data_IF_885476552742
#
_entry.id   IF_885476552742
#
_cell.length_a   1.000
_cell.length_b   1.000
_cell.length_c   1.000
_cell.angle_alpha   90.00
_cell.angle_beta   90.00
_cell.angle_gamma   90.00
#
_symmetry.space_group_name_H-M   'P 1'
#
loop_
_entity.id
_entity.type
_entity.pdbx_description
1 polymer ?
#
# COMPACT_ATOMS: atom_id res chain seq x y z
N UNK A 1 24.54 11.65 9.40
CA UNK A 1 23.57 11.94 7.89
C UNK A 1 23.90 10.71 7.12
N UNK A 2 22.83 9.75 6.91
CA UNK A 2 23.14 8.26 5.80
C UNK A 2 23.36 8.38 4.77
N UNK A 3 22.22 9.17 4.62
CA UNK A 3 21.59 9.83 2.94
C UNK A 3 21.77 10.76 1.67
N UNK A 4 22.86 11.71 2.69
CA UNK A 4 23.25 12.90 1.64
C UNK A 4 24.22 12.58 0.07
N UNK A 5 24.62 11.25 0.45
CA UNK A 5 25.53 10.85 -0.54
C UNK A 5 24.16 10.17 -1.97
N UNK A 6 23.14 10.43 -1.49
CA UNK A 6 22.41 9.69 -2.48
C UNK A 6 21.07 11.37 -2.71
N UNK A 7 21.17 11.72 -1.24
CA UNK A 7 19.78 13.04 -1.82
C UNK A 7 20.68 14.22 -2.03
N UNK A 8 21.66 14.88 -2.22
CA UNK A 8 22.41 15.76 -2.65
C UNK A 8 23.49 15.96 -3.75
N UNK A 9 22.71 14.66 -4.53
CA UNK A 9 23.75 14.83 -5.65
C UNK A 9 23.17 14.86 -6.82
N UNK A 10 24.08 15.53 -7.77
CA UNK A 10 24.10 15.66 -9.82
C UNK A 10 23.82 15.01 -10.43
N UNK A 11 24.10 13.60 -9.83
CA UNK A 11 24.45 11.98 -10.75
C UNK A 11 22.91 11.88 -11.41
N UNK A 12 23.00 12.22 -13.06
CA UNK A 12 22.15 12.24 -13.87
C UNK A 12 21.18 10.99 -14.09
N UNK A 13 20.47 10.23 -14.03
CA UNK A 13 20.19 9.34 -14.43
C UNK A 13 19.81 8.79 -16.18
N UNK A 14 20.41 7.57 -16.65
CA UNK A 14 19.93 7.91 -18.11
C UNK A 14 19.15 7.55 -18.24
N UNK A 15 17.62 6.90 -17.59
CA UNK A 15 16.63 6.34 -18.24
C UNK A 15 15.00 7.22 -17.33
N UNK A 16 14.25 8.21 -17.93
CA UNK A 16 13.40 8.56 -17.12
C UNK A 16 12.71 7.94 -16.20
N UNK A 17 11.38 8.47 -15.25
CA UNK A 17 10.72 7.12 -14.54
C UNK A 17 9.59 8.18 -14.79
N UNK A 18 8.21 7.24 -15.17
CA UNK A 18 6.72 7.81 -15.28
C UNK A 18 6.47 8.30 -13.39
N UNK A 19 5.78 8.76 -13.16
CA UNK A 19 5.22 8.90 -11.59
C UNK A 19 4.90 8.36 -11.24
N UNK A 20 4.47 6.89 -11.57
CA UNK A 20 4.15 5.49 -10.99
C UNK A 20 5.49 4.93 -11.06
N UNK A 21 6.45 4.64 -11.98
CA UNK A 21 7.76 4.13 -11.62
C UNK A 21 8.57 4.80 -10.44
N UNK A 22 8.50 6.17 -9.88
CA UNK A 22 8.65 6.54 -9.10
C UNK A 22 8.62 6.80 -7.85
N UNK A 23 7.08 6.56 -7.55
CA UNK A 23 6.55 5.97 -6.59
C UNK A 23 7.15 4.50 -6.41
N UNK A 24 7.11 3.35 -7.26
CA UNK A 24 7.77 2.33 -6.96
C UNK A 24 9.26 2.31 -6.32
N UNK A 25 10.11 3.11 -7.24
CA UNK A 25 11.40 3.09 -6.29
C UNK A 25 11.47 3.74 -5.69
N UNK A 26 10.59 4.95 -4.51
CA UNK A 26 10.74 5.34 -3.19
C UNK A 26 10.44 4.05 -2.34
N UNK A 27 9.24 3.27 -3.11
CA UNK A 27 8.68 2.67 -2.14
C UNK A 27 10.32 1.23 -2.04
N UNK A 28 10.61 1.03 -3.26
CA UNK A 28 12.00 0.04 -3.02
C UNK A 28 13.28 0.38 -2.15
N UNK A 29 13.55 1.89 -2.23
CA UNK A 29 14.52 2.71 -1.48
C UNK A 29 14.74 2.19 0.02
N UNK A 30 13.15 2.06 0.08
CA UNK A 30 12.58 2.20 2.24
C UNK A 30 13.15 0.86 2.03
N UNK A 31 12.65 -0.36 1.75
CA UNK A 31 12.40 -1.23 1.57
C UNK A 31 13.97 -1.91 2.23
N UNK A 32 15.05 -1.28 1.57
CA UNK A 32 16.37 -1.59 1.28
C UNK A 32 17.49 -1.17 2.36
N UNK A 33 16.67 -0.23 3.47
CA UNK A 33 17.49 1.02 4.21
C UNK A 33 18.44 -0.09 5.25
N UNK A 34 16.97 -0.91 5.91
CA UNK A 34 17.71 -1.57 6.81
C UNK A 34 18.48 -3.28 6.31
N UNK A 35 18.50 -3.52 4.58
CA UNK A 35 19.25 -4.03 3.64
C UNK A 35 18.50 -5.44 3.82
N UNK A 36 16.87 -6.03 4.33
CA UNK A 36 16.10 -7.08 3.94
C UNK A 36 15.03 -6.27 3.55
N UNK A 37 13.98 -7.09 2.91
CA UNK A 37 12.88 -6.86 2.30
C UNK A 37 12.71 -7.92 2.98
N UNK A 38 11.19 -7.11 3.62
CA UNK A 38 10.27 -8.39 3.64
C UNK A 38 9.17 -8.81 2.69
N UNK A 39 8.04 -9.81 2.86
CA UNK A 39 7.37 -9.90 2.17
C UNK A 39 5.93 -8.46 1.87
N UNK A 40 5.68 -8.71 3.07
CA UNK A 40 5.09 -7.51 3.71
C UNK A 40 5.23 -6.34 2.93
N UNK A 41 5.91 -5.78 2.46
CA UNK A 41 6.21 -4.44 2.48
C UNK A 41 6.31 -4.25 0.76
N UNK A 42 6.41 -5.21 0.54
CA UNK A 42 6.29 -5.72 -1.29
C UNK A 42 5.06 -5.54 -1.12
N UNK A 43 4.31 -6.58 -0.91
CA UNK A 43 2.56 -6.73 -0.55
C UNK A 43 1.85 -5.19 -0.46
N UNK A 44 2.59 -4.11 0.26
CA UNK A 44 2.19 -2.88 0.55
C UNK A 44 2.29 -1.96 -0.51
N UNK A 45 3.75 -2.15 -1.02
CA UNK A 45 4.08 -1.44 -2.05
C UNK A 45 3.19 -1.99 -3.65
N UNK A 46 3.24 -2.95 -4.00
CA UNK A 46 2.72 -3.27 -5.15
C UNK A 46 0.47 -3.00 -4.71
N UNK A 47 0.55 -3.32 -3.34
CA UNK A 47 -1.31 -3.62 -3.79
C UNK A 47 -1.33 -2.33 -3.18
N UNK A 48 -0.39 -0.93 -3.15
CA UNK A 48 -0.81 0.49 -3.50
C UNK A 48 -0.96 0.79 -4.23
N UNK A 49 -0.04 0.47 -5.49
CA UNK A 49 -0.42 0.79 -6.91
C UNK A 49 -0.87 0.34 -7.86
N UNK A 50 -1.59 -0.73 -7.55
CA UNK A 50 -3.01 -1.42 -7.91
C UNK A 50 -4.10 -0.98 -7.63
N UNK A 51 -4.18 -0.37 -6.50
CA UNK A 51 -5.47 1.07 -5.94
C UNK A 51 -5.08 2.31 -6.42
N UNK A 52 -4.20 2.26 -7.22
CA UNK A 52 -3.76 3.55 -7.69
C UNK A 52 -4.18 3.16 -9.54
N UNK A 53 -4.84 1.73 -9.77
CA UNK A 53 -5.68 1.70 -11.27
C UNK A 53 -4.01 1.14 -11.91
N UNK A 54 -3.31 0.77 -11.37
CA UNK A 54 -2.05 0.47 -12.41
C UNK A 54 -2.78 -1.62 -12.68
N UNK A 55 -2.22 -2.04 -13.88
CA UNK A 55 -2.13 -3.57 -13.87
C UNK A 55 -1.22 -4.01 -13.13
N UNK A 56 -1.25 -5.17 -12.76
CA UNK A 56 -0.03 -6.10 -12.49
C UNK A 56 0.73 -6.49 -13.85
N UNK A 57 0.47 -6.18 -14.78
CA UNK A 57 1.64 -6.35 -15.79
C UNK A 57 2.61 -4.65 -15.71
N UNK A 58 2.36 -3.61 -15.68
CA UNK A 58 2.50 -2.32 -14.89
C UNK A 58 3.31 -2.33 -14.04
N UNK A 59 3.11 -2.95 -12.84
CA UNK A 59 3.57 -3.18 -11.44
C UNK A 59 4.88 -3.68 -11.86
N UNK A 60 5.25 -5.10 -12.40
CA UNK A 60 6.10 -5.90 -12.82
C UNK A 60 6.69 -5.01 -13.99
N UNK A 61 6.56 -4.30 -14.59
CA UNK A 61 7.56 -3.71 -15.34
C UNK A 61 8.14 -2.12 -15.15
N UNK A 62 6.92 -1.83 -13.88
CA UNK A 62 8.43 -0.73 -13.29
C UNK A 62 9.15 -1.65 -12.93
N UNK A 63 8.56 -2.17 -11.33
CA UNK A 63 9.72 -3.07 -11.01
C UNK A 63 10.92 -3.40 -11.36
N UNK A 64 10.77 -3.83 -12.68
CA UNK A 64 12.10 -4.22 -13.25
C UNK A 64 12.71 -3.45 -14.13
N UNK A 65 12.31 -2.19 -14.34
CA UNK A 65 13.26 -1.09 -15.08
C UNK A 65 14.16 -0.06 -13.80
N UNK A 66 12.88 0.07 -12.61
CA UNK A 66 13.42 0.38 -11.64
C UNK A 66 14.67 -0.45 -10.84
N UNK A 67 14.92 -1.50 -10.70
CA UNK A 67 15.56 -2.27 -10.52
C UNK A 67 17.21 -2.25 -11.35
N UNK A 68 16.94 -2.37 -12.84
CA UNK A 68 17.67 -2.41 -13.87
C UNK A 68 18.35 -1.09 -13.32
N UNK A 69 17.66 -0.22 -13.22
CA UNK A 69 18.54 1.63 -13.13
C UNK A 69 19.41 1.07 -11.94
N UNK A 70 18.80 1.05 -10.87
CA UNK A 70 19.43 0.91 -9.55
C UNK A 70 20.77 -0.32 -9.40
N UNK A 71 20.61 -0.93 -9.96
CA UNK A 71 21.76 -2.01 -10.59
C UNK A 71 22.46 -1.95 -11.40
N UNK A 72 22.29 -0.90 -12.49
CA UNK A 72 23.36 -0.76 -13.71
C UNK A 72 23.57 0.77 -13.47
N UNK A 73 23.40 1.65 -12.35
CA UNK A 73 23.44 3.25 -12.43
C UNK A 73 24.17 3.33 -10.92
N UNK A 74 23.12 3.83 -9.93
CA UNK A 74 23.11 4.57 -8.37
C UNK A 74 22.00 4.34 -7.74
N UNK A 75 21.47 4.77 -6.89
CA UNK A 75 20.99 4.79 -6.14
C UNK A 75 20.38 6.56 -6.13
N UNK A 76 21.47 7.00 -6.50
CA UNK A 76 21.26 8.31 -6.39
C UNK A 76 20.92 8.81 -7.57
N UNK A 77 21.56 8.12 -8.57
CA UNK A 77 20.88 8.92 -10.36
C UNK A 77 19.42 8.43 -9.84
N UNK A 78 18.89 6.94 -9.73
CA UNK A 78 17.59 6.63 -8.93
C UNK A 78 16.50 8.00 -8.75
N UNK A 79 17.36 8.22 -7.51
CA UNK A 79 16.61 9.19 -6.62
C UNK A 79 16.18 10.86 -7.42
N UNK A 80 17.41 10.93 -8.26
CA UNK A 80 17.22 12.07 -8.93
C UNK A 80 16.35 11.86 -10.23
N UNK A 81 16.24 10.75 -10.60
CA UNK A 81 14.85 10.64 -11.85
C UNK A 81 13.75 10.51 -11.21
N UNK A 82 13.45 9.97 -9.78
CA UNK A 82 11.98 10.27 -8.86
C UNK A 82 11.61 11.70 -8.89
N UNK A 83 13.07 12.55 -8.89
CA UNK A 83 12.45 13.82 -8.17
C UNK A 83 12.38 14.79 -9.88
N UNK A 84 12.47 14.71 -11.01
CA UNK A 84 12.43 14.68 -12.20
C UNK A 84 10.76 14.35 -12.58
N UNK A 85 10.48 12.88 -12.37
CA UNK A 85 9.13 12.48 -12.25
C UNK A 85 7.96 13.15 -11.53
N UNK A 86 8.01 13.09 -10.52
CA UNK A 86 6.83 13.66 -9.61
C UNK A 86 6.99 15.16 -9.23
N UNK A 87 6.78 16.26 -10.07
CA UNK A 87 7.44 17.70 -9.77
C UNK A 87 5.86 17.93 -8.95
N UNK A 88 4.72 17.48 -9.13
CA UNK A 88 3.21 18.29 -8.70
C UNK A 88 3.17 17.74 -7.24
N UNK A 89 3.10 18.99 -6.28
CA UNK A 89 3.03 18.27 -4.47
C UNK A 89 2.44 17.42 -4.18
N UNK A 90 0.69 17.26 -4.91
CA UNK A 90 0.10 16.40 -4.71
C UNK A 90 0.72 14.82 -4.86
N UNK A 91 1.64 14.80 -5.66
CA UNK A 91 2.44 13.19 -6.48
C UNK A 91 3.50 13.23 -5.23
N UNK A 92 4.14 14.25 -4.43
CA UNK A 92 5.10 14.02 -4.14
C UNK A 92 4.72 14.04 -2.36
N UNK A 93 3.30 14.46 -2.10
CA UNK A 93 2.77 13.91 -0.89
C UNK A 93 2.19 12.49 -1.05
N UNK A 94 1.65 12.29 -2.24
CA UNK A 94 1.44 10.41 -2.05
C UNK A 94 2.39 9.69 -2.23
N UNK A 95 3.84 10.13 -2.72
CA UNK A 95 5.00 9.23 -2.88
C UNK A 95 5.36 9.22 -0.88
N UNK A 96 5.39 10.19 -0.32
CA UNK A 96 5.49 10.36 1.19
C UNK A 96 5.05 9.37 2.14
N UNK A 97 3.43 9.23 1.65
CA UNK A 97 2.51 8.73 2.18
C UNK A 97 2.68 7.21 2.12
N UNK A 98 2.86 7.13 0.68
CA UNK A 98 3.59 5.50 0.38
C UNK A 98 4.46 4.62 0.99
N UNK A 99 6.29 5.82 1.51
CA UNK A 99 7.42 5.70 1.86
C UNK A 99 6.72 5.15 3.42
N UNK A 100 5.94 6.41 3.86
CA UNK A 100 5.51 5.47 5.48
C UNK A 100 5.44 4.40 5.47
N UNK A 101 4.17 4.20 4.59
CA UNK A 101 3.02 3.23 4.61
C UNK A 101 3.95 1.59 4.80
N UNK A 102 4.98 2.10 3.77
CA UNK A 102 6.12 0.30 3.49
C UNK A 102 7.15 0.24 4.76
N UNK A 103 7.21 1.75 5.22
CA UNK A 103 8.31 1.74 6.68
C UNK A 103 7.30 0.62 8.08
N UNK A 104 6.13 1.14 8.08
CA UNK A 104 5.23 0.90 8.98
C UNK A 104 5.07 -0.86 8.88
N UNK A 105 4.95 -1.19 6.98
CA UNK A 105 4.39 -2.77 6.99
C UNK A 105 4.66 -3.87 7.91
N UNK A 106 5.82 -3.95 8.78
CA UNK A 106 6.45 -4.94 9.31
C UNK A 106 6.00 -4.85 10.85
N UNK A 107 5.09 -3.41 11.47
CA UNK A 107 5.06 -2.87 13.16
C UNK A 107 5.88 -2.99 13.24
N UNK A 108 7.38 -2.50 13.06
CA UNK A 108 8.37 -2.28 13.25
C UNK A 108 9.65 -0.97 12.11
N UNK A 109 8.67 0.27 12.51
CA UNK A 109 9.80 1.20 12.02
C UNK A 109 10.94 1.20 12.33
N UNK A 110 12.11 1.29 11.98
CA UNK A 110 13.18 1.28 12.87
C UNK A 110 14.07 2.89 12.75
N UNK A 111 15.40 2.97 13.49
CA UNK A 111 15.30 4.46 13.50
C UNK A 111 15.96 4.46 12.06
N UNK A 112 16.56 4.18 11.10
CA UNK A 112 17.04 3.98 10.17
C UNK A 112 16.24 4.67 8.97
N UNK A 113 14.98 3.77 8.72
CA UNK A 113 13.45 3.69 8.08
C UNK A 113 13.11 5.44 8.35
N UNK A 114 13.09 5.59 9.45
CA UNK A 114 12.29 6.68 10.34
C UNK A 114 13.51 7.93 9.56
N UNK A 115 14.32 7.62 9.76
CA UNK A 115 15.77 9.08 9.18
C UNK A 115 15.24 9.07 7.73
N UNK A 116 15.47 7.74 7.24
CA UNK A 116 15.58 7.85 5.36
C UNK A 116 14.18 8.61 5.11
N UNK A 117 13.18 8.46 5.32
CA UNK A 117 11.56 8.77 5.13
C UNK A 117 11.67 10.61 5.65
N UNK A 118 12.18 10.70 6.24
CA UNK A 118 12.42 12.02 6.96
C UNK A 118 13.33 13.01 6.03
N UNK A 119 14.27 12.25 5.94
CA UNK A 119 15.56 13.29 4.93
C UNK A 119 14.87 13.04 3.13
N UNK A 120 14.22 11.89 2.91
CA UNK A 120 13.43 12.09 1.33
C UNK A 120 12.65 13.17 1.78
N UNK A 121 11.55 13.27 2.75
CA UNK A 121 10.62 14.57 2.57
C UNK A 121 10.83 15.49 2.59
N UNK A 122 12.34 15.57 3.03
CA UNK A 122 13.48 17.08 3.08
C UNK A 122 13.64 17.46 1.78
N UNK A 123 14.27 16.12 1.11
CA UNK A 123 14.86 16.32 -0.56
C UNK A 123 13.74 16.32 -1.24
N UNK A 124 12.80 16.44 -1.12
CA UNK A 124 11.55 16.58 -2.08
C UNK A 124 11.04 17.89 -1.51
N UNK A 125 11.22 18.72 -0.67
CA UNK A 125 10.96 20.07 -0.35
C UNK A 125 9.53 20.12 0.31
N UNK A 126 9.62 19.04 1.26
CA UNK A 126 8.38 18.77 2.04
C UNK A 126 8.95 18.91 3.40
N UNK A 127 8.15 20.09 4.22
CA UNK A 127 8.20 20.74 5.71
C UNK A 127 7.74 19.97 6.57
N UNK A 128 8.34 20.09 7.43
CA UNK A 128 8.40 19.33 8.86
C UNK A 128 7.31 19.40 9.44
N UNK A 129 6.71 20.24 8.65
CA UNK A 129 4.95 20.33 9.80
C UNK A 129 3.82 19.53 8.89
N UNK A 130 4.07 19.94 7.52
CA UNK A 130 3.55 19.08 6.42
C UNK A 130 3.50 17.04 6.34
N UNK A 131 5.35 17.02 6.09
CA UNK A 131 5.45 15.41 6.97
C UNK A 131 5.00 14.84 8.20
N UNK A 132 4.89 15.61 9.17
CA UNK A 132 3.81 15.40 10.15
C UNK A 132 3.03 14.78 9.82
N UNK A 133 1.91 15.92 9.41
CA UNK A 133 0.59 16.09 8.87
C UNK A 133 0.57 14.16 8.37
N UNK A 134 1.43 14.24 7.07
CA UNK A 134 1.22 12.69 6.31
C UNK A 134 1.80 11.23 7.06
N UNK A 135 2.34 11.52 8.01
CA UNK A 135 2.45 10.67 8.87
C UNK A 135 1.76 10.27 9.84
N UNK A 136 0.93 11.39 10.37
CA UNK A 136 -0.32 11.13 11.10
C UNK A 136 -0.97 10.06 10.70
N UNK A 137 -1.78 11.04 9.28
CA UNK A 137 -2.64 10.43 8.27
C UNK A 137 -2.13 9.02 7.97
N UNK A 138 -1.05 8.19 7.28
CA UNK A 138 -0.56 7.67 7.04
C UNK A 138 -0.92 6.39 8.18
N UNK A 139 -0.37 6.75 9.19
CA UNK A 139 -0.19 5.84 10.71
C UNK A 139 -1.74 5.51 10.89
N UNK A 140 -2.79 6.41 10.57
CA UNK A 140 -4.37 5.90 11.03
C UNK A 140 -4.71 5.52 9.87
N UNK A 141 -4.10 5.60 9.00
CA UNK A 141 -4.90 4.74 7.83
C UNK A 141 -4.16 3.11 7.44
N UNK A 142 -3.09 3.05 8.21
CA UNK A 142 -2.33 1.68 8.18
C UNK A 142 -2.96 0.72 9.57
N UNK A 143 -3.21 1.73 10.67
CA UNK A 143 -3.85 1.16 11.46
C UNK A 143 -5.59 0.77 11.50
N UNK A 144 -5.87 1.48 10.50
CA UNK A 144 -7.70 1.20 10.08
C UNK A 144 -7.42 -0.41 9.10
N UNK A 145 -6.30 -0.30 8.56
CA UNK A 145 -6.05 -1.60 7.69
C UNK A 145 -6.38 -2.30 7.95
N UNK A 146 -4.92 -2.86 8.95
CA UNK A 146 -4.78 -3.83 9.68
C UNK A 146 -5.81 -4.22 10.72
N UNK A 147 -6.79 -3.45 11.24
CA UNK A 147 -7.67 -4.08 11.73
C UNK A 147 -8.87 -4.75 11.01
N UNK A 148 -8.80 -4.26 10.05
CA UNK A 148 -9.31 -4.61 8.63
C UNK A 148 -8.98 -6.07 8.25
N UNK A 149 -7.69 -6.18 8.09
CA UNK A 149 -6.98 -8.05 7.65
C UNK A 149 -7.61 -8.42 8.97
N UNK A 150 -7.26 -7.92 10.18
CA UNK A 150 -7.58 -8.95 11.17
C UNK A 150 -8.58 -9.64 11.29
N UNK A 151 -9.90 -8.58 10.85
CA UNK A 151 -11.19 -8.83 10.93
C UNK A 151 -10.94 -9.79 9.75
N UNK A 152 -10.94 -9.93 9.01
CA UNK A 152 -10.65 -10.85 7.82
C UNK A 152 -10.34 -11.91 8.12
N UNK A 153 -9.44 -11.63 8.71
CA UNK A 153 -8.74 -13.51 8.98
C UNK A 153 -9.34 -14.11 10.48
N UNK A 154 -9.73 -13.48 11.01
CA UNK A 154 -10.69 -14.17 12.08
C UNK A 154 -11.76 -14.15 11.55
N UNK A 155 -12.68 -13.32 10.39
CA UNK A 155 -13.42 -14.17 9.83
C UNK A 155 -13.34 -15.93 8.96
N UNK A 156 -12.34 -15.44 8.44
CA UNK A 156 -11.77 -16.55 7.74
C UNK A 156 -11.20 -17.68 8.17
N UNK A 157 -11.00 -17.95 9.76
CA UNK A 157 -11.24 -18.90 10.71
C UNK A 157 -12.03 -19.29 11.05
N UNK A 158 -13.50 -18.51 11.06
CA UNK A 158 -14.44 -19.04 11.19
C UNK A 158 -14.93 -19.58 10.52
N UNK A 159 -14.94 -19.91 9.27
CA UNK A 159 -15.51 -20.33 8.48
C UNK A 159 -14.95 -22.22 8.25
N UNK A 160 -15.88 -23.06 8.19
CA UNK A 160 -15.84 -24.25 8.24
C UNK A 160 -15.38 -24.60 7.25
N UNK A 161 -14.07 -25.81 6.96
CA UNK A 161 -13.14 -26.23 6.15
C UNK A 161 -13.48 -26.33 4.74
N UNK A 162 -13.71 -25.65 3.87
CA UNK A 162 -14.60 -26.29 2.86
C UNK A 162 -15.92 -25.46 2.17
N UNK A 163 -15.78 -24.45 2.83
CA UNK A 163 -16.65 -23.46 2.35
C UNK A 163 -16.15 -22.84 1.15
N UNK A 164 -17.36 -22.61 -0.31
CA UNK A 164 -17.12 -22.47 -1.22
C UNK A 164 -17.69 -21.20 -1.42
N UNK A 165 -17.15 -20.08 -2.14
CA UNK A 165 -17.82 -18.74 -2.43
C UNK A 165 -18.73 -18.87 -3.97
N UNK A 166 -19.81 -18.51 -4.02
CA UNK A 166 -20.92 -18.47 -4.66
C UNK A 166 -21.36 -17.12 -5.58
N UNK A 167 -20.67 -16.17 -4.54
CA UNK A 167 -21.04 -14.63 -5.66
C UNK A 167 -21.18 -13.45 -4.82
N UNK A 168 -21.01 -12.70 -5.32
CA UNK A 168 -21.35 -10.87 -4.34
C UNK A 168 -22.72 -10.26 -5.16
N UNK A 169 -23.35 -9.60 -3.84
CA UNK A 169 -23.92 -8.69 -4.49
C UNK A 169 -23.87 -7.43 -3.89
N UNK A 170 -23.61 -6.24 -4.35
CA UNK A 170 -23.64 -5.17 -4.31
C UNK A 170 -24.40 -3.86 -4.30
N UNK A 171 -25.13 -3.79 -3.00
CA UNK A 171 -25.70 -2.36 -3.34
C UNK A 171 -25.60 -1.21 -3.28
N UNK A 172 -25.28 -0.24 -4.32
CA UNK A 172 -24.93 1.10 -3.97
C UNK A 172 -25.67 1.94 -3.00
N UNK A 173 -25.70 2.67 -1.79
CA UNK A 173 -26.08 3.14 -1.12
C UNK A 173 -25.03 4.57 -0.96
N UNK A 174 -24.89 5.56 -0.28
CA UNK A 174 -24.12 6.35 -0.23
C UNK A 174 -22.85 5.94 0.56
N UNK A 175 -22.48 4.96 0.80
CA UNK A 175 -21.86 3.86 1.69
C UNK A 175 -21.45 3.07 0.95
N UNK A 176 -20.43 1.67 0.47
CA UNK A 176 -20.27 0.98 -0.50
C UNK A 176 -20.74 -0.16 0.46
N UNK A 177 -21.48 -1.26 0.54
CA UNK A 177 -21.83 -2.79 1.60
C UNK A 177 -21.58 -3.84 0.43
N UNK A 178 -20.81 -4.54 0.64
CA UNK A 178 -20.56 -5.55 -0.34
C UNK A 178 -20.94 -7.21 0.39
N UNK A 179 -22.03 -7.30 -0.06
CA UNK A 179 -22.09 -8.98 0.39
C UNK A 179 -22.04 -10.07 -0.38
N UNK A 180 -21.21 -11.04 0.39
CA UNK A 180 -20.19 -12.10 -0.37
C UNK A 180 -21.02 -13.38 -0.11
N UNK A 181 -21.71 -14.42 -1.00
CA UNK A 181 -22.39 -15.44 -0.67
C UNK A 181 -21.02 -16.66 -0.71
N UNK A 182 -21.31 -17.31 0.78
CA UNK A 182 -20.23 -18.44 0.89
C UNK A 182 -21.29 -19.79 1.08
N UNK A 183 -20.90 -20.71 0.51
CA UNK A 183 -21.50 -22.16 0.94
C UNK A 183 -20.86 -22.64 1.87
N UNK A 184 -21.29 -23.20 3.20
CA UNK A 184 -20.76 -24.14 4.03
C UNK A 184 -20.78 -25.65 3.60
N UNK A 185 -19.80 -26.24 3.67
CA UNK A 185 -19.84 -27.71 3.53
C UNK A 185 -21.04 -28.65 4.13
N UNK A 186 -21.91 -28.09 5.29
CA UNK A 186 -22.90 -28.74 5.25
C UNK A 186 -24.21 -28.08 4.54
N UNK A 187 -23.93 -27.50 3.26
CA UNK A 187 -25.03 -26.86 2.47
C UNK A 187 -25.48 -25.63 2.47
N UNK A 188 -25.23 -25.04 4.18
CA UNK A 188 -25.86 -23.59 4.90
C UNK A 188 -24.83 -22.63 3.84
N UNK A 189 -26.00 -21.69 3.14
CA UNK A 189 -25.28 -20.64 2.67
C UNK A 189 -24.80 -19.41 3.68
N UNK A 190 -24.37 -19.15 3.45
CA UNK A 190 -23.51 -17.74 4.69
C UNK A 190 -23.27 -16.46 4.33
N UNK A 191 -23.62 -15.52 4.39
CA UNK A 191 -23.40 -13.81 4.11
C UNK A 191 -22.33 -13.15 4.48
N UNK A 192 -21.56 -13.03 4.04
CA UNK A 192 -19.80 -12.17 4.70
C UNK A 192 -20.80 -10.88 4.01
N UNK A 193 -21.18 -10.00 5.41
CA UNK A 193 -21.64 -8.51 4.87
C UNK A 193 -19.65 -7.71 5.40
N UNK A 194 -19.73 -6.88 4.54
CA UNK A 194 -18.86 -5.82 4.31
C UNK A 194 -19.24 -4.17 4.38
N UNK A 195 -18.94 -3.70 5.32
CA UNK A 195 -19.80 -2.15 5.45
C UNK A 195 -18.40 -1.45 5.39
N UNK A 196 -18.66 -0.51 4.88
CA UNK A 196 -17.39 0.96 4.46
C UNK A 196 -18.24 1.77 5.54
N UNK A 197 -17.89 2.32 6.63
CA UNK A 197 -18.16 3.32 8.01
C UNK A 197 -17.79 4.52 7.27
N UNK A 198 -18.34 5.71 7.84
CA UNK A 198 -17.94 6.84 7.82
C UNK A 198 -16.81 7.50 7.73
N UNK A 199 -15.86 6.76 8.79
CA UNK A 199 -14.32 6.39 8.82
C UNK A 199 -13.50 5.70 8.26
N UNK A 200 -14.18 5.29 6.76
CA UNK A 200 -13.91 4.38 5.90
C UNK A 200 -13.23 3.08 6.56
N UNK A 201 -13.20 3.20 7.83
CA UNK A 201 -12.84 1.26 8.24
C UNK A 201 -14.40 0.36 7.69
N UNK A 202 -13.56 -0.68 7.32
CA UNK A 202 -14.63 -2.07 7.08
C UNK A 202 -15.24 -2.54 8.50
N UNK A 203 -16.69 -2.47 8.45
CA UNK A 203 -16.80 -3.74 9.43
C UNK A 203 -17.58 -4.85 8.55
N UNK A 204 -17.11 -5.16 9.07
CA UNK A 204 -17.14 -7.21 8.77
C UNK A 204 -17.85 -8.25 9.34
N UNK A 205 -19.09 -8.82 9.18
CA UNK A 205 -19.79 -9.57 9.84
C UNK A 205 -20.08 -10.88 8.70
N UNK A 206 -20.41 -12.28 9.26
CA UNK A 206 -21.14 -13.12 9.09
C UNK A 206 -22.28 -13.43 9.42
N UNK A 207 -23.36 -13.78 8.78
CA UNK A 207 -24.31 -14.37 9.00
C UNK A 207 -24.75 -15.18 8.21
N UNK A 208 -26.14 -16.12 8.63
CA UNK A 208 -26.56 -17.25 8.43
C UNK A 208 -27.57 -16.51 6.96
N UNK A 209 -27.11 -17.05 5.96
CA UNK A 209 -28.89 -16.40 4.84
C UNK A 209 -29.96 -16.59 5.06
N UNK A 210 -30.76 -15.41 5.12
CA UNK A 210 -32.04 -15.58 5.89
C UNK A 210 -32.80 -15.96 4.89
N UNK A 211 -34.09 -16.55 5.30
CA UNK A 211 -35.03 -17.54 4.46
C UNK A 211 -35.19 -17.44 2.89
N UNK A 212 -35.49 -15.74 2.76
CA UNK A 212 -36.01 -14.86 1.69
C UNK A 212 -34.97 -14.66 0.62
N UNK A 213 -33.41 -15.41 0.93
CA UNK A 213 -32.19 -15.27 0.18
C UNK A 213 -32.03 -17.05 -0.80
N UNK A 214 -32.56 -17.90 -0.01
CA UNK A 214 -32.21 -19.50 0.10
C UNK A 214 -33.22 -19.63 -1.44
N UNK A 215 -33.99 -18.68 -1.62
CA UNK A 215 -35.18 -19.42 -2.87
C UNK A 215 -34.71 -18.92 -4.67
#
# INVERSE_FOLDING_TARGET
MAYENVFQTEIECSEELTPNEAMFAIGLMVMIVDGDIDNNEVEILEGFLLRKGLSVLEVNQARQKVLRIRYSESEAALFNAVKKAIPEPKQIEATIDLAVKVALADNKVTSEEKSFVMELARALNVNDEEFSRIVENAKKKFSSHQKSLDKIDEILSLLPEGTVYEGFSVAKNAYSFYNIKLRAPNGQLLILNIDETEDKKLDIDIEVAPPWMMS
#
